data_IF_477251529904
#
_entry.id   IF_477251529904
#
_cell.length_a   1.000
_cell.length_b   1.000
_cell.length_c   1.000
_cell.angle_alpha   90.00
_cell.angle_beta   90.00
_cell.angle_gamma   90.00
#
_symmetry.space_group_name_H-M   'P 1'
#
loop_
_entity.id
_entity.type
_entity.pdbx_description
1 polymer ?
#
# COMPACT_ATOMS: atom_id res chain seq x y z
N UNK A 1 -35.12 -36.83 42.16
CA UNK A 1 -33.98 -35.62 42.24
C UNK A 1 -34.90 -34.12 41.62
N UNK A 2 -35.71 -34.00 42.87
CA UNK A 2 -36.42 -33.04 42.98
C UNK A 2 -36.39 -32.24 44.18
N UNK A 3 -35.43 -30.90 44.55
CA UNK A 3 -35.85 -30.19 45.43
C UNK A 3 -34.55 -29.72 46.08
N UNK A 4 -34.16 -28.68 45.07
CA UNK A 4 -32.96 -27.35 45.89
C UNK A 4 -33.34 -26.35 45.16
N UNK A 5 -35.05 -25.70 44.82
CA UNK A 5 -35.16 -24.47 44.88
C UNK A 5 -35.82 -23.99 45.97
N UNK A 6 -34.82 -23.95 47.72
CA UNK A 6 -35.11 -22.66 48.39
C UNK A 6 -36.06 -21.68 48.11
N UNK A 7 -37.33 -21.07 48.16
CA UNK A 7 -37.03 -19.56 47.83
C UNK A 7 -36.67 -18.58 48.26
N UNK A 8 -36.34 -18.40 47.74
CA UNK A 8 -35.25 -17.08 48.15
C UNK A 8 -36.61 -15.82 49.03
N UNK A 9 -35.78 -15.95 50.20
CA UNK A 9 -36.83 -15.16 50.86
C UNK A 9 -36.68 -13.25 49.83
N UNK A 10 -38.59 -13.74 49.95
CA UNK A 10 -39.46 -11.99 48.94
C UNK A 10 -38.29 -10.65 49.72
N UNK A 11 -38.10 -10.94 50.61
CA UNK A 11 -37.22 -9.51 51.33
C UNK A 11 -36.03 -9.17 50.73
N UNK A 12 -35.45 -10.69 50.44
CA UNK A 12 -33.99 -10.07 49.39
C UNK A 12 -34.21 -10.14 48.09
N UNK A 13 -35.70 -10.55 47.26
CA UNK A 13 -35.31 -10.29 46.15
C UNK A 13 -35.90 -8.80 45.97
N UNK A 14 -36.76 -8.38 46.95
CA UNK A 14 -36.88 -7.07 47.25
C UNK A 14 -35.84 -5.92 47.10
N UNK A 15 -34.94 -6.38 47.85
CA UNK A 15 -33.45 -5.29 47.81
C UNK A 15 -32.66 -5.76 46.28
N UNK A 16 -32.70 -6.87 45.99
CA UNK A 16 -31.71 -7.41 44.87
C UNK A 16 -32.79 -6.30 43.75
N UNK A 17 -34.00 -6.01 43.64
CA UNK A 17 -34.46 -5.08 42.70
C UNK A 17 -33.93 -3.82 43.20
N UNK A 18 -34.25 -3.32 44.09
CA UNK A 18 -33.88 -1.95 44.24
C UNK A 18 -32.56 -1.60 44.22
N UNK A 19 -31.41 -2.97 44.81
CA UNK A 19 -29.94 -2.48 44.21
C UNK A 19 -30.02 -2.11 42.76
N UNK A 20 -30.45 -2.93 41.71
CA UNK A 20 -30.47 -3.19 40.05
C UNK A 20 -31.13 -1.39 39.70
N UNK A 21 -31.85 -1.09 40.27
CA UNK A 21 -32.74 -0.35 40.01
C UNK A 21 -31.92 1.24 40.40
N UNK A 22 -30.97 1.07 40.98
CA UNK A 22 -30.20 2.28 41.33
C UNK A 22 -28.91 2.27 40.71
N UNK A 23 -28.20 0.71 40.75
CA UNK A 23 -27.81 0.42 39.48
C UNK A 23 -27.75 0.94 38.05
N UNK A 24 -28.76 1.02 37.64
CA UNK A 24 -29.41 1.53 36.41
C UNK A 24 -29.39 3.15 36.07
N UNK A 25 -30.05 3.64 37.42
CA UNK A 25 -30.25 4.57 37.20
C UNK A 25 -28.80 5.53 37.99
N UNK A 26 -27.34 4.65 38.31
CA UNK A 26 -26.35 5.63 38.40
C UNK A 26 -25.89 5.34 37.06
N UNK A 27 -25.73 4.06 35.92
CA UNK A 27 -25.85 3.85 34.77
C UNK A 27 -25.81 5.24 33.70
N UNK A 28 -27.31 5.46 33.89
CA UNK A 28 -27.92 6.59 33.15
C UNK A 28 -27.57 7.49 33.48
N UNK A 29 -27.17 8.10 34.68
CA UNK A 29 -26.72 9.34 35.41
C UNK A 29 -25.37 9.29 34.26
N UNK A 30 -24.36 8.49 34.88
CA UNK A 30 -23.30 8.49 33.88
C UNK A 30 -23.26 8.63 32.85
N UNK A 31 -23.68 7.93 32.04
CA UNK A 31 -24.01 8.42 30.45
C UNK A 31 -24.32 9.52 30.10
N UNK A 32 -25.36 10.22 30.56
CA UNK A 32 -25.87 11.90 30.64
C UNK A 32 -25.30 12.43 30.87
N UNK A 33 -24.21 12.49 31.83
CA UNK A 33 -23.06 13.11 31.86
C UNK A 33 -22.09 13.51 31.38
N UNK A 34 -21.54 12.09 31.22
CA UNK A 34 -20.75 11.70 29.84
C UNK A 34 -21.03 12.00 28.50
N UNK A 35 -22.05 12.12 28.05
CA UNK A 35 -22.90 12.95 27.21
C UNK A 35 -22.36 14.17 26.93
N UNK A 36 -22.83 14.87 28.21
CA UNK A 36 -23.12 16.48 28.77
C UNK A 36 -21.35 16.73 28.55
N UNK A 37 -20.34 16.23 28.97
CA UNK A 37 -19.24 16.27 29.32
C UNK A 37 -18.57 16.30 28.12
N UNK A 38 -18.70 15.58 27.42
CA UNK A 38 -17.86 15.21 25.77
C UNK A 38 -18.63 16.40 25.08
N UNK A 39 -19.78 17.05 25.31
CA UNK A 39 -20.50 17.97 24.19
C UNK A 39 -19.96 19.24 24.61
N UNK A 40 -19.34 19.83 25.88
CA UNK A 40 -19.02 20.55 26.50
C UNK A 40 -17.44 21.17 25.81
N UNK A 41 -16.75 19.40 26.01
CA UNK A 41 -15.35 19.48 25.92
C UNK A 41 -15.06 19.86 24.22
N UNK A 42 -16.01 18.94 23.11
CA UNK A 42 -15.89 19.88 21.75
C UNK A 42 -16.46 20.78 21.49
N UNK A 43 -16.77 21.63 22.30
CA UNK A 43 -18.08 22.99 21.93
C UNK A 43 -16.51 24.11 22.20
N UNK A 44 -15.54 23.87 23.10
CA UNK A 44 -14.61 24.49 23.66
C UNK A 44 -13.55 24.17 22.93
N UNK A 45 -13.89 22.90 22.34
CA UNK A 45 -12.31 23.10 21.24
C UNK A 45 -12.37 23.16 20.18
N UNK A 46 -13.87 23.19 19.54
CA UNK A 46 -14.23 23.82 18.19
C UNK A 46 -13.83 25.39 18.56
N UNK A 47 -14.49 25.96 19.29
CA UNK A 47 -14.67 27.25 19.42
C UNK A 47 -13.03 28.13 19.38
N UNK A 48 -12.19 27.17 20.44
CA UNK A 48 -10.49 27.37 20.33
C UNK A 48 -10.00 27.57 18.79
N UNK A 49 -10.45 26.26 18.15
CA UNK A 49 -9.67 26.00 17.14
C UNK A 49 -9.93 26.81 16.07
N UNK A 50 -11.45 27.28 15.65
CA UNK A 50 -11.74 28.61 14.60
C UNK A 50 -11.23 29.65 15.37
N UNK A 51 -10.92 29.92 16.42
CA UNK A 51 -10.11 31.42 17.17
C UNK A 51 -8.60 31.05 16.35
N UNK A 52 -7.77 29.97 16.86
CA UNK A 52 -6.54 29.90 16.60
C UNK A 52 -6.53 29.99 14.73
N UNK A 53 -7.36 29.32 14.20
CA UNK A 53 -7.04 29.58 12.60
C UNK A 53 -7.56 30.64 12.12
N UNK A 54 -8.06 31.67 12.99
CA UNK A 54 -8.23 33.01 12.39
C UNK A 54 -6.87 33.83 13.04
N UNK A 55 -6.19 33.24 13.91
CA UNK A 55 -4.90 34.06 13.94
C UNK A 55 -3.38 33.20 13.59
N UNK A 56 -4.10 31.90 12.74
CA UNK A 56 -3.21 31.17 11.67
C UNK A 56 -2.04 31.85 11.22
N UNK A 57 -2.23 32.98 10.06
CA UNK A 57 -1.31 33.90 9.67
C UNK A 57 0.01 34.05 10.76
N UNK A 58 -0.70 35.11 11.47
CA UNK A 58 0.20 35.81 12.97
C UNK A 58 1.21 34.42 13.35
N UNK A 59 0.28 33.65 14.21
CA UNK A 59 1.60 32.58 13.94
C UNK A 59 2.31 31.95 13.20
N UNK A 60 2.42 32.02 12.15
CA UNK A 60 2.82 31.20 11.27
C UNK A 60 4.00 32.26 11.28
N UNK A 61 3.71 33.33 11.18
CA UNK A 61 4.59 34.54 10.13
C UNK A 61 5.61 35.13 12.11
N UNK A 62 5.22 34.62 12.66
CA UNK A 62 6.03 35.03 14.34
C UNK A 62 5.54 36.34 14.28
N UNK A 63 4.80 36.67 14.21
CA UNK A 63 4.01 38.26 14.79
C UNK A 63 2.72 37.56 16.24
N UNK A 64 2.65 36.44 16.36
CA UNK A 64 2.11 36.52 17.26
C UNK A 64 2.68 35.26 17.87
N UNK A 65 3.71 35.98 18.57
CA UNK A 65 4.48 35.02 19.51
C UNK A 65 4.55 33.81 20.71
N UNK A 66 5.30 32.81 20.84
CA UNK A 66 4.68 31.27 20.91
C UNK A 66 4.38 31.18 22.88
N UNK A 67 4.64 32.55 23.47
CA UNK A 67 4.50 32.60 24.61
C UNK A 67 3.04 33.25 25.06
N UNK A 68 2.27 33.64 24.18
CA UNK A 68 1.13 34.40 24.55
C UNK A 68 0.11 32.55 24.14
N UNK A 69 0.31 31.66 23.46
CA UNK A 69 -0.46 30.74 22.99
C UNK A 69 0.08 29.01 23.83
N UNK A 70 1.26 29.18 23.86
CA UNK A 70 1.84 28.21 24.60
C UNK A 70 1.32 28.20 26.27
N UNK A 71 1.19 29.36 26.68
CA UNK A 71 0.78 29.42 28.24
C UNK A 71 -0.53 28.61 28.46
N UNK A 72 -1.33 28.04 27.98
CA UNK A 72 -2.14 27.02 27.67
C UNK A 72 -1.73 26.04 27.23
N UNK A 73 -2.10 25.01 28.26
CA UNK A 73 -1.59 23.60 28.00
C UNK A 73 -2.68 22.73 26.39
N UNK A 74 -3.75 23.19 26.34
CA UNK A 74 -4.62 23.20 25.82
C UNK A 74 -5.00 24.10 24.52
N UNK A 75 -4.58 25.06 24.53
CA UNK A 75 -4.13 26.10 23.28
C UNK A 75 -3.30 25.71 22.82
N UNK A 76 -2.18 25.42 23.32
CA UNK A 76 -0.68 24.51 22.83
C UNK A 76 -1.09 23.17 21.88
N UNK A 77 -1.42 22.58 22.79
CA UNK A 77 -2.11 21.06 22.10
C UNK A 77 -2.66 21.24 20.59
N UNK A 78 -3.66 22.11 20.44
CA UNK A 78 -4.74 22.57 19.25
C UNK A 78 -3.80 23.22 18.37
N UNK A 79 -2.58 24.23 18.74
CA UNK A 79 -1.85 24.86 17.50
C UNK A 79 -0.69 23.83 17.45
N UNK A 80 -0.45 22.92 17.98
CA UNK A 80 0.49 21.83 17.63
C UNK A 80 -0.27 21.25 16.87
N UNK A 81 -1.77 20.38 17.52
CA UNK A 81 -2.04 19.73 16.04
C UNK A 81 -2.27 20.34 14.84
N UNK A 82 -2.64 21.78 15.02
CA UNK A 82 -2.80 22.54 13.25
C UNK A 82 -1.57 22.67 12.72
N UNK A 83 -0.62 22.53 13.10
CA UNK A 83 0.83 23.07 13.02
C UNK A 83 1.44 21.79 12.07
N UNK A 84 1.20 20.62 12.66
CA UNK A 84 1.66 18.57 12.63
C UNK A 84 0.86 18.80 11.11
N UNK A 85 -0.78 19.39 11.32
CA UNK A 85 -1.54 18.77 9.98
C UNK A 85 -0.95 19.59 8.66
N UNK A 86 -0.52 20.89 9.34
CA UNK A 86 -0.04 21.99 8.02
C UNK A 86 0.84 21.67 7.55
N UNK A 87 1.87 21.15 8.40
CA UNK A 87 3.26 20.23 7.74
C UNK A 87 3.00 18.80 7.19
N UNK A 88 2.54 18.16 7.10
CA UNK A 88 1.79 17.22 6.57
C UNK A 88 1.47 17.53 5.21
N UNK A 89 0.54 18.53 4.85
CA UNK A 89 0.25 18.92 3.71
C UNK A 89 0.98 19.69 2.74
N UNK A 90 1.99 20.26 3.47
CA UNK A 90 2.51 21.31 2.80
C UNK A 90 3.54 20.99 1.83
N UNK A 91 3.64 21.87 0.70
CA UNK A 91 4.24 22.14 -0.52
C UNK A 91 5.51 22.22 0.17
N UNK A 92 6.46 22.12 -0.91
CA UNK A 92 8.07 22.50 -0.49
C UNK A 92 8.39 24.30 -0.50
N UNK A 93 7.53 25.02 -0.89
CA UNK A 93 7.33 26.45 -0.61
C UNK A 93 7.27 26.94 1.18
N UNK A 94 5.83 25.89 1.28
CA UNK A 94 5.58 26.42 2.52
C UNK A 94 6.25 25.89 3.72
N UNK A 95 6.66 24.71 3.38
CA UNK A 95 7.40 23.86 4.55
C UNK A 95 8.56 24.53 5.57
N UNK A 96 9.52 25.16 4.91
CA UNK A 96 10.59 25.93 5.52
C UNK A 96 9.78 27.07 6.58
N UNK A 97 8.79 27.40 6.75
CA UNK A 97 8.31 28.30 7.35
C UNK A 97 7.41 27.82 8.58
N UNK A 98 6.86 26.64 8.27
CA UNK A 98 6.33 25.97 9.59
C UNK A 98 7.10 24.77 10.05
N UNK A 99 8.33 24.89 9.60
CA UNK A 99 9.55 24.40 10.49
C UNK A 99 10.16 25.15 11.09
N UNK A 100 10.52 26.55 10.74
CA UNK A 100 10.64 27.86 11.23
C UNK A 100 9.85 28.00 12.90
N UNK A 101 8.58 28.16 12.72
CA UNK A 101 7.59 28.02 13.69
C UNK A 101 7.32 27.10 14.69
N UNK A 102 7.93 25.80 14.17
CA UNK A 102 8.13 24.24 15.02
C UNK A 102 9.17 24.32 15.74
N UNK A 103 10.40 25.15 15.37
CA UNK A 103 12.02 25.34 16.23
C UNK A 103 11.37 26.51 16.92
N UNK A 104 11.30 27.75 16.76
CA UNK A 104 10.83 29.30 17.79
C UNK A 104 10.10 28.73 18.73
N UNK A 105 8.79 28.09 18.40
CA UNK A 105 7.93 27.50 19.47
C UNK A 105 8.58 26.54 20.45
N UNK A 106 9.59 25.49 20.06
CA UNK A 106 10.37 25.04 21.29
C UNK A 106 9.23 23.56 20.84
N UNK A 107 8.55 23.43 20.54
CA UNK A 107 7.01 22.29 20.15
C UNK A 107 8.23 21.22 19.91
N UNK A 108 9.34 20.52 18.78
CA UNK A 108 10.15 20.13 18.60
C UNK A 108 11.12 19.62 19.28
N UNK A 109 11.85 20.55 19.96
CA UNK A 109 12.34 20.71 21.32
C UNK A 109 11.71 19.72 22.36
N UNK A 110 10.36 20.21 22.67
CA UNK A 110 9.70 19.61 23.90
C UNK A 110 9.29 17.62 23.45
N UNK A 111 9.18 17.74 22.29
CA UNK A 111 8.66 16.36 21.60
C UNK A 111 10.44 15.47 21.53
N UNK A 112 10.83 16.27 21.06
CA UNK A 112 12.48 15.15 21.25
C UNK A 112 12.54 14.87 22.72
N UNK A 113 12.42 15.62 23.55
CA UNK A 113 12.69 15.58 25.27
C UNK A 113 11.74 14.25 25.88
N UNK A 114 10.97 14.55 25.15
CA UNK A 114 9.91 13.23 25.60
C UNK A 114 9.89 12.16 25.03
N UNK A 115 10.57 11.91 23.56
CA UNK A 115 10.91 10.97 22.91
C UNK A 115 11.87 10.04 23.71
N UNK A 116 13.35 10.61 24.32
CA UNK A 116 14.46 10.17 25.09
C UNK A 116 13.66 10.17 26.15
N UNK A 117 13.16 10.61 26.84
CA UNK A 117 12.93 10.33 28.28
C UNK A 117 11.81 10.09 29.51
N UNK A 118 10.67 9.71 28.01
CA UNK A 118 9.52 8.99 28.91
C UNK A 118 9.27 7.88 28.38
N UNK A 119 8.29 6.91 28.76
CA UNK A 119 7.89 5.45 28.80
C UNK A 119 6.65 5.27 28.28
N UNK A 120 6.13 3.70 27.52
CA UNK A 120 4.90 3.52 27.28
C UNK A 120 4.49 4.61 26.37
N UNK A 121 2.87 4.66 26.90
CA UNK A 121 2.22 5.65 25.86
C UNK A 121 2.62 6.44 25.01
N UNK A 122 3.17 7.91 26.29
CA UNK A 122 3.99 8.69 26.63
C UNK A 122 4.53 8.98 25.56
N UNK A 123 5.61 8.31 24.89
CA UNK A 123 7.04 7.91 24.75
C UNK A 123 6.68 7.57 23.06
N UNK A 124 5.42 6.73 22.93
CA UNK A 124 4.91 6.68 21.58
C UNK A 124 4.03 7.73 21.00
N UNK A 125 3.62 8.68 21.74
CA UNK A 125 2.69 9.82 21.34
C UNK A 125 3.56 10.56 20.59
N UNK A 126 5.18 10.61 21.56
CA UNK A 126 5.70 11.71 20.82
C UNK A 126 6.55 11.85 19.64
N UNK A 127 6.92 9.99 19.48
CA UNK A 127 7.39 9.93 18.40
C UNK A 127 6.46 9.91 17.32
N UNK A 128 5.60 9.54 17.40
CA UNK A 128 4.28 9.72 16.32
C UNK A 128 4.15 11.24 16.32
N UNK A 129 4.33 11.96 16.95
CA UNK A 129 4.17 13.56 16.74
C UNK A 129 5.66 13.99 15.69
N UNK A 130 6.49 13.43 16.51
CA UNK A 130 8.20 13.19 15.68
C UNK A 130 7.72 13.65 14.20
N UNK A 131 7.38 12.11 13.95
CA UNK A 131 7.20 11.09 12.28
C UNK A 131 6.50 12.62 11.52
N UNK A 132 5.40 13.29 11.85
CA UNK A 132 4.39 14.12 11.33
C UNK A 132 5.31 15.77 11.14
N UNK A 133 6.55 15.86 12.05
CA UNK A 133 7.38 17.27 11.58
C UNK A 133 8.12 17.18 10.63
N UNK A 134 8.21 16.39 10.22
CA UNK A 134 9.08 16.52 9.43
C UNK A 134 10.40 16.93 9.17
N UNK A 135 10.35 17.49 10.08
CA UNK A 135 12.25 18.02 10.74
C UNK A 135 13.35 16.54 10.53
N UNK A 136 14.27 17.26 9.93
CA UNK A 136 15.56 16.51 10.00
C UNK A 136 16.15 16.02 11.19
N UNK A 137 15.64 17.26 12.60
CA UNK A 137 16.32 17.05 13.83
C UNK A 137 15.83 16.20 14.88
N UNK A 138 14.17 15.49 14.15
CA UNK A 138 13.52 14.32 15.03
C UNK A 138 14.25 13.05 14.63
N UNK A 139 14.95 12.71 13.73
CA UNK A 139 15.26 11.35 12.71
C UNK A 139 16.30 10.97 13.83
N UNK A 140 17.26 11.20 14.79
CA UNK A 140 18.30 11.02 15.90
C UNK A 140 17.13 10.31 16.57
N UNK A 141 16.21 10.89 16.97
CA UNK A 141 15.16 10.67 18.33
C UNK A 141 14.50 9.27 18.12
N UNK A 142 13.83 9.46 16.59
CA UNK A 142 13.46 8.18 16.02
C UNK A 142 14.11 6.84 16.01
N UNK A 143 15.29 7.10 15.76
CA UNK A 143 16.45 6.47 15.32
C UNK A 143 17.03 5.42 16.18
N UNK A 144 17.14 6.42 17.72
CA UNK A 144 17.32 5.92 19.23
C UNK A 144 16.90 4.94 19.73
N UNK A 145 14.88 5.89 19.31
CA UNK A 145 14.01 4.62 19.75
C UNK A 145 13.30 3.08 18.94
N UNK A 146 14.15 2.90 17.71
CA UNK A 146 14.04 1.91 16.52
C UNK A 146 15.11 0.97 17.69
N UNK A 147 16.36 1.80 17.84
CA UNK A 147 17.39 0.67 17.60
C UNK A 147 17.51 -0.03 19.36
N UNK A 148 16.35 0.75 20.41
CA UNK A 148 16.98 1.11 21.78
C UNK A 148 15.95 -0.87 21.80
N UNK A 149 16.68 -1.87 22.27
CA UNK A 149 16.63 -3.21 22.10
C UNK A 149 15.54 -3.57 23.23
N UNK A 150 15.88 -2.91 24.16
CA UNK A 150 14.79 -3.00 26.12
C UNK A 150 13.62 -2.44 26.00
N UNK A 151 13.59 -1.56 24.82
CA UNK A 151 12.17 -1.15 24.22
C UNK A 151 11.02 -2.17 24.24
N UNK A 152 9.78 -1.47 24.11
CA UNK A 152 8.58 -2.75 23.95
C UNK A 152 8.88 -2.62 22.45
N UNK A 153 8.18 -3.69 21.80
CA UNK A 153 7.92 -3.40 20.35
C UNK A 153 6.76 -2.60 19.65
N UNK A 154 5.65 -2.05 20.48
CA UNK A 154 4.90 -0.96 20.11
C UNK A 154 5.38 0.16 19.95
N UNK A 155 6.83 0.77 20.87
CA UNK A 155 7.86 2.11 21.07
C UNK A 155 8.25 1.73 19.57
N UNK A 156 9.13 0.59 19.12
CA UNK A 156 10.13 0.23 17.98
C UNK A 156 8.98 0.79 16.86
N UNK A 157 7.82 -0.34 16.70
CA UNK A 157 6.85 -0.27 15.75
C UNK A 157 6.68 1.55 15.56
N UNK A 158 6.49 2.18 16.81
CA UNK A 158 5.98 3.84 16.61
C UNK A 158 6.82 4.79 15.56
N UNK A 159 8.52 4.24 16.39
CA UNK A 159 9.57 4.48 15.84
C UNK A 159 9.81 4.58 14.07
N UNK A 160 9.49 3.32 13.91
CA UNK A 160 9.47 2.96 12.03
C UNK A 160 8.23 3.56 11.74
N UNK A 161 7.12 3.88 12.17
CA UNK A 161 6.15 4.90 11.54
C UNK A 161 6.20 5.96 11.70
N UNK A 162 7.22 6.97 12.62
CA UNK A 162 7.51 7.75 12.64
C UNK A 162 8.70 8.64 11.76
N UNK A 163 9.69 7.54 11.35
CA UNK A 163 10.28 7.77 10.69
C UNK A 163 9.97 7.72 9.22
N UNK A 164 9.16 6.87 8.90
CA UNK A 164 8.44 6.79 7.55
C UNK A 164 7.65 8.04 7.22
N UNK A 165 6.99 7.99 7.73
CA UNK A 165 6.02 9.53 8.25
C UNK A 165 6.55 11.20 7.80
N UNK A 166 8.11 10.84 8.11
CA UNK A 166 8.93 12.08 8.05
C UNK A 166 9.45 12.31 6.74
N UNK A 167 9.02 11.27 5.59
CA UNK A 167 9.13 11.36 4.61
C UNK A 167 10.36 11.90 4.12
N UNK A 168 11.57 11.70 4.89
CA UNK A 168 12.86 12.15 4.73
C UNK A 168 13.75 10.70 4.05
N UNK A 169 14.79 10.96 3.41
CA UNK A 169 15.66 10.08 2.70
C UNK A 169 16.46 9.77 4.00
N UNK A 170 16.78 10.54 4.49
CA UNK A 170 18.17 9.93 5.62
C UNK A 170 17.26 9.06 6.40
N UNK A 171 15.69 9.13 6.90
CA UNK A 171 15.34 8.54 7.72
C UNK A 171 15.00 7.08 7.49
N UNK A 172 15.35 6.72 6.06
CA UNK A 172 15.34 5.38 5.52
C UNK A 172 16.56 4.66 6.37
N UNK A 173 17.76 5.09 6.60
CA UNK A 173 19.19 4.62 6.76
C UNK A 173 18.98 4.07 8.13
N UNK A 174 18.43 3.98 9.53
CA UNK A 174 18.15 3.53 10.62
C UNK A 174 17.05 2.40 10.72
N UNK A 175 16.23 2.63 9.36
CA UNK A 175 15.38 1.36 8.82
C UNK A 175 16.37 0.11 8.15
N UNK A 176 17.22 0.35 7.40
CA UNK A 176 17.88 -0.71 6.47
C UNK A 176 18.96 -1.00 7.45
N UNK A 177 19.58 -0.29 8.35
CA UNK A 177 20.34 -0.75 8.85
C UNK A 177 19.95 -1.95 10.37
N UNK A 178 18.90 -1.74 10.31
CA UNK A 178 18.03 -2.62 11.49
C UNK A 178 17.68 -3.94 10.73
N UNK A 179 17.38 -3.75 9.67
CA UNK A 179 16.74 -4.89 8.27
C UNK A 179 18.59 -5.65 8.34
N UNK A 180 19.19 -4.84 7.75
CA UNK A 180 20.26 -5.51 7.49
C UNK A 180 21.38 -6.21 8.55
N UNK A 181 21.05 -5.57 9.85
CA UNK A 181 21.75 -6.36 11.30
C UNK A 181 20.47 -7.76 12.09
N UNK A 182 19.79 -7.59 10.68
CA UNK A 182 18.74 -8.58 11.82
C UNK A 182 17.85 -8.17 12.89
N UNK A 183 18.16 -7.15 13.35
CA UNK A 183 17.18 -6.44 14.24
C UNK A 183 15.85 -6.11 14.70
N UNK A 184 15.45 -5.81 13.12
CA UNK A 184 14.13 -6.01 12.56
C UNK A 184 13.52 -7.46 12.56
N UNK A 185 14.18 -8.04 12.28
CA UNK A 185 13.65 -9.78 12.41
C UNK A 185 12.22 -9.62 13.32
N UNK A 186 11.42 -10.36 12.85
CA UNK A 186 10.15 -10.31 13.49
C UNK A 186 9.25 -9.56 13.55
N UNK A 187 9.66 -8.52 12.63
CA UNK A 187 8.85 -7.39 13.17
C UNK A 187 7.78 -7.34 11.71
N UNK A 188 6.07 -6.98 11.16
CA UNK A 188 5.59 -7.23 10.21
C UNK A 188 6.61 -6.24 9.09
N UNK A 189 6.12 -6.97 7.87
CA UNK A 189 7.03 -6.34 6.59
C UNK A 189 6.77 -4.88 5.94
N UNK A 190 4.79 -5.08 6.01
CA UNK A 190 3.83 -3.91 5.65
C UNK A 190 4.55 -2.40 6.17
N UNK A 191 4.65 -2.23 7.69
CA UNK A 191 5.02 -0.81 8.02
C UNK A 191 6.45 -0.70 7.64
N UNK A 192 7.49 -1.40 7.66
CA UNK A 192 8.58 -1.21 7.30
C UNK A 192 8.95 -0.80 5.89
N UNK A 193 8.26 -1.80 4.63
CA UNK A 193 8.23 -0.96 3.66
C UNK A 193 7.31 -0.40 3.09
N UNK A 194 6.49 0.14 3.66
CA UNK A 194 5.54 1.55 4.09
C UNK A 194 6.76 2.98 4.21
N UNK A 195 7.53 2.86 5.43
CA UNK A 195 8.29 3.76 6.03
C UNK A 195 9.55 3.85 4.87
N UNK A 196 10.27 3.03 4.42
CA UNK A 196 11.11 3.00 3.67
C UNK A 196 10.58 3.76 1.97
N UNK A 197 9.54 3.53 1.48
CA UNK A 197 8.72 3.63 0.74
C UNK A 197 8.52 4.97 0.51
N UNK A 198 8.13 5.74 1.52
CA UNK A 198 7.70 6.55 1.93
C UNK A 198 9.18 7.99 2.02
N UNK A 199 10.07 7.42 2.54
CA UNK A 199 11.92 7.94 3.25
C UNK A 199 12.46 8.49 1.84
N UNK A 200 12.35 7.23 0.63
CA UNK A 200 12.92 7.22 -0.61
C UNK A 200 12.53 7.40 -1.26
N UNK A 201 10.62 7.78 -1.69
CA UNK A 201 10.22 8.58 -2.88
C UNK A 201 10.72 9.32 -3.39
N UNK A 202 11.62 10.11 -2.74
CA UNK A 202 12.93 11.33 -3.76
C UNK A 202 13.79 10.84 -4.11
N UNK A 203 14.80 9.34 -3.56
CA UNK A 203 15.46 8.94 -3.53
C UNK A 203 15.96 7.54 -3.53
N UNK A 204 15.43 7.03 -4.89
CA UNK A 204 15.18 5.42 -4.82
C UNK A 204 16.84 5.00 -4.78
N UNK A 205 17.37 5.41 -5.75
CA UNK A 205 18.88 5.28 -5.19
C UNK A 205 19.26 5.10 -4.10
N UNK A 206 19.12 5.57 -3.13
CA UNK A 206 19.02 5.35 -1.66
C UNK A 206 19.23 3.50 -1.53
N UNK A 207 18.57 3.17 -1.81
CA UNK A 207 18.15 1.61 -1.63
C UNK A 207 19.30 0.57 -2.56
N UNK A 208 19.27 1.37 -3.95
CA UNK A 208 20.75 0.65 -4.57
C UNK A 208 21.62 0.46 -3.98
N UNK A 209 22.12 1.81 -2.92
CA UNK A 209 23.12 1.27 -2.59
C UNK A 209 23.80 0.61 -1.58
N UNK A 210 22.63 0.20 -0.67
CA UNK A 210 22.22 -1.10 0.09
C UNK A 210 22.65 -2.80 -0.27
N UNK A 211 21.58 -2.74 -1.67
CA UNK A 211 21.33 -3.51 -2.30
C UNK A 211 22.92 -4.84 -2.16
N UNK A 212 23.73 -4.40 -2.78
CA UNK A 212 24.74 -5.53 -2.46
C UNK A 212 25.16 -5.81 -1.71
N UNK A 213 25.53 -5.62 -0.53
CA UNK A 213 25.43 -5.48 0.86
C UNK A 213 24.12 -6.28 1.57
N UNK A 214 23.10 -6.45 0.91
CA UNK A 214 21.88 -6.97 1.62
C UNK A 214 22.33 -8.98 1.15
N UNK A 215 20.89 -9.39 2.55
CA UNK A 215 20.76 -11.06 1.94
C UNK A 215 19.66 -11.12 2.23
N UNK A 216 19.01 -12.06 1.92
CA UNK A 216 18.11 -13.12 1.59
C UNK A 216 16.62 -12.21 2.33
N UNK A 217 15.55 -12.41 3.46
CA UNK A 217 15.10 -11.49 3.55
C UNK A 217 14.69 -9.78 3.03
N UNK A 218 16.06 -9.70 3.71
CA UNK A 218 16.05 -7.99 4.02
C UNK A 218 16.22 -7.79 2.42
N UNK A 219 17.31 -8.38 1.11
CA UNK A 219 17.08 -7.96 -0.11
C UNK A 219 16.29 -7.75 -0.87
N UNK A 220 15.16 -9.22 -0.40
CA UNK A 220 13.84 -9.27 -1.18
C UNK A 220 13.25 -7.97 -0.87
N UNK A 221 13.19 -7.72 0.53
CA UNK A 221 12.24 -5.91 0.98
C UNK A 221 12.80 -5.01 0.30
N UNK A 222 13.71 -5.02 0.36
CA UNK A 222 14.74 -3.74 -0.18
C UNK A 222 14.08 -3.85 -1.96
N UNK A 223 14.17 -5.29 -2.43
CA UNK A 223 14.30 -4.89 -4.12
C UNK A 223 12.60 -4.36 -3.99
N UNK A 224 11.75 -5.23 -3.33
CA UNK A 224 10.21 -4.60 -3.70
C UNK A 224 9.36 -3.47 -2.99
N UNK A 225 10.57 -2.96 -2.37
CA UNK A 225 10.47 -1.21 -2.23
C UNK A 225 10.90 -0.59 -3.36
N UNK A 226 11.57 -1.13 -3.73
CA UNK A 226 12.68 -0.47 -5.10
C UNK A 226 11.73 -0.70 -6.12
N UNK A 227 10.70 -1.52 -6.49
CA UNK A 227 10.35 -2.38 -7.26
C UNK A 227 8.40 -0.80 -7.13
N UNK A 228 8.45 -0.52 -6.21
CA UNK A 228 7.13 0.43 -5.69
C UNK A 228 7.54 1.43 -6.74
N UNK A 229 8.73 2.16 -6.19
CA UNK A 229 9.72 3.59 -6.37
C UNK A 229 10.17 4.16 -7.79
N UNK A 230 10.19 3.15 -8.31
CA UNK A 230 10.57 2.85 -9.91
C UNK A 230 10.30 3.81 -10.52
N UNK A 231 11.27 4.68 -10.87
CA UNK A 231 11.57 5.59 -11.76
C UNK A 231 12.57 5.45 -13.29
N UNK A 232 12.46 6.76 -14.18
CA UNK A 232 13.25 6.03 -15.58
C UNK A 232 14.87 6.60 -15.07
N UNK A 233 15.13 7.14 -14.16
CA UNK A 233 16.44 6.97 -13.27
C UNK A 233 17.26 6.29 -13.01
N UNK A 234 16.74 4.97 -12.98
CA UNK A 234 17.06 3.81 -12.12
C UNK A 234 17.41 2.41 -13.64
N UNK A 235 17.47 2.91 -14.69
CA UNK A 235 17.59 1.97 -15.44
C UNK A 235 18.70 1.03 -15.11
N UNK A 236 19.70 1.02 -15.31
CA UNK A 236 20.83 0.67 -15.97
C UNK A 236 21.06 -0.52 -14.17
N UNK A 237 20.62 -0.18 -12.94
CA UNK A 237 21.13 -0.66 -11.62
C UNK A 237 19.39 -1.64 -12.03
N UNK A 238 18.50 -1.52 -12.53
CA UNK A 238 17.54 -2.41 -12.74
C UNK A 238 17.54 -3.27 -13.69
N UNK A 239 18.53 -3.61 -14.49
CA UNK A 239 19.33 -5.03 -15.24
C UNK A 239 20.03 -5.58 -14.35
N UNK A 240 20.63 -4.84 -13.51
CA UNK A 240 21.64 -5.80 -12.61
C UNK A 240 20.47 -6.67 -12.01
N UNK A 241 19.67 -5.98 -11.27
CA UNK A 241 18.63 -6.55 -10.31
C UNK A 241 18.01 -7.49 -11.13
N UNK A 242 17.42 -7.89 -12.97
CA UNK A 242 16.82 -8.65 -13.37
C UNK A 242 17.72 -9.85 -13.44
N UNK A 243 18.90 -9.87 -13.07
CA UNK A 243 19.27 -10.99 -12.98
C UNK A 243 19.60 -11.83 -11.70
N UNK A 244 19.11 -11.49 -10.48
CA UNK A 244 19.52 -11.82 -9.17
C UNK A 244 19.46 -13.05 -8.95
N UNK A 245 20.05 -13.72 -7.90
CA UNK A 245 19.74 -14.95 -7.89
C UNK A 245 18.56 -15.08 -6.83
N UNK A 246 17.95 -14.55 -6.89
CA UNK A 246 16.23 -14.41 -5.59
C UNK A 246 15.50 -13.99 -6.81
N UNK A 247 14.27 -14.95 -6.82
CA UNK A 247 13.56 -14.54 -7.45
C UNK A 247 12.75 -13.47 -7.29
N UNK A 248 12.45 -13.27 -6.44
CA UNK A 248 11.21 -12.39 -5.78
C UNK A 248 12.55 -10.90 -6.22
N UNK A 249 13.74 -10.60 -6.24
CA UNK A 249 14.40 -9.23 -6.61
C UNK A 249 13.92 -9.95 -8.09
N UNK A 250 14.48 -10.88 -8.51
CA UNK A 250 14.15 -10.16 -10.62
C UNK A 250 12.22 -10.10 -10.57
N UNK A 251 11.74 -10.33 -9.82
CA UNK A 251 10.26 -10.13 -9.71
C UNK A 251 10.12 -8.48 -9.85
N UNK A 252 11.09 -8.06 -8.88
CA UNK A 252 10.96 -6.30 -8.17
C UNK A 252 11.23 -5.76 -9.44
N UNK A 253 12.54 -6.21 -10.17
CA UNK A 253 13.08 -5.68 -10.82
C UNK A 253 12.39 -5.53 -12.01
N UNK A 254 11.50 -6.57 -12.63
CA UNK A 254 10.57 -6.72 -13.46
C UNK A 254 9.51 -5.38 -13.70
N UNK A 255 8.78 -5.50 -12.63
CA UNK A 255 7.74 -4.28 -12.18
C UNK A 255 8.40 -3.05 -12.68
N UNK A 256 9.69 -2.81 -11.75
CA UNK A 256 10.29 -1.48 -12.08
C UNK A 256 10.25 -0.97 -13.20
N UNK A 257 11.24 -1.64 -14.03
CA UNK A 257 11.29 -1.80 -15.55
C UNK A 257 10.15 -1.41 -16.32
N UNK A 258 8.85 -1.87 -15.97
CA UNK A 258 7.64 -0.87 -16.57
C UNK A 258 7.98 0.17 -16.56
N UNK A 259 8.33 1.40 -15.97
CA UNK A 259 8.61 3.08 -16.30
C UNK A 259 10.07 3.32 -16.54
N UNK A 260 11.29 2.69 -17.03
CA UNK A 260 12.18 2.58 -17.54
C UNK A 260 12.00 2.86 -18.99
N UNK A 261 12.71 3.17 -19.93
CA UNK A 261 12.99 3.74 -20.83
C UNK A 261 12.89 2.18 -21.47
N UNK A 262 11.72 2.49 -22.55
CA UNK A 262 11.58 1.05 -23.85
C UNK A 262 12.81 0.67 -24.58
N UNK A 263 13.84 1.22 -24.89
CA UNK A 263 14.76 0.13 -25.62
C UNK A 263 15.67 -0.55 -24.64
N UNK A 264 15.66 -0.02 -23.45
CA UNK A 264 16.06 -0.46 -22.51
C UNK A 264 15.69 -1.55 -21.78
N UNK A 265 14.48 -1.73 -21.52
CA UNK A 265 13.48 -2.58 -20.33
C UNK A 265 13.24 -3.61 -21.43
N UNK A 266 12.54 -3.42 -22.73
CA UNK A 266 12.33 -4.66 -23.36
C UNK A 266 12.90 -5.45 -23.60
N UNK A 267 14.72 -5.77 -23.98
CA UNK A 267 15.32 -6.94 -23.66
C UNK A 267 15.43 -7.90 -22.67
N UNK A 268 15.48 -6.97 -21.72
CA UNK A 268 15.62 -7.63 -20.11
C UNK A 268 14.11 -8.31 -19.84
N UNK A 269 12.96 -7.68 -19.82
CA UNK A 269 11.88 -8.00 -19.46
C UNK A 269 11.28 -8.96 -20.58
N UNK A 270 11.69 -9.40 -22.05
CA UNK A 270 11.68 -10.76 -22.94
C UNK A 270 12.50 -11.52 -22.33
N UNK A 271 13.41 -11.61 -21.76
CA UNK A 271 14.12 -12.77 -21.22
C UNK A 271 13.72 -12.97 -19.47
N UNK A 272 12.74 -12.20 -18.64
CA UNK A 272 12.29 -12.08 -17.92
C UNK A 272 10.78 -12.77 -17.91
N UNK A 273 10.38 -12.93 -19.07
CA UNK A 273 9.09 -13.17 -19.81
C UNK A 273 9.15 -14.72 -19.66
N UNK A 274 10.35 -15.71 -19.76
CA UNK A 274 10.74 -16.67 -19.77
C UNK A 274 11.16 -17.24 -18.14
N UNK A 275 11.37 -16.97 -17.45
CA UNK A 275 11.70 -16.87 -16.12
C UNK A 275 11.85 -18.35 -15.65
N UNK A 276 12.61 -19.32 -15.06
CA UNK A 276 11.75 -20.39 -14.63
C UNK A 276 10.71 -20.48 -13.66
N UNK A 277 10.57 -19.62 -12.78
CA UNK A 277 9.37 -18.77 -11.51
C UNK A 277 8.44 -18.64 -12.40
N UNK A 278 7.07 -18.71 -12.28
CA UNK A 278 6.05 -18.07 -12.86
C UNK A 278 5.49 -16.44 -12.54
N UNK A 279 5.89 -16.36 -10.99
CA UNK A 279 5.53 -15.10 -10.84
C UNK A 279 6.53 -13.93 -11.76
N UNK A 280 7.46 -14.38 -11.30
CA UNK A 280 8.52 -13.73 -12.30
C UNK A 280 8.18 -13.09 -13.63
N UNK A 281 8.15 -14.57 -14.33
CA UNK A 281 7.15 -14.45 -15.89
C UNK A 281 5.74 -13.63 -15.94
N UNK A 282 5.08 -13.58 -14.28
CA UNK A 282 3.96 -12.86 -14.70
C UNK A 282 4.15 -11.07 -14.66
N UNK A 283 5.42 -10.99 -13.54
CA UNK A 283 5.33 -9.68 -13.07
C UNK A 283 5.97 -8.53 -14.77
N UNK A 284 7.08 -9.44 -15.25
CA UNK A 284 7.68 -9.31 -16.79
C UNK A 284 6.18 -9.06 -17.59
N UNK A 285 5.68 -9.95 -17.80
CA UNK A 285 4.12 -9.83 -18.86
C UNK A 285 3.52 -8.61 -18.66
N UNK A 286 3.21 -8.44 -17.41
CA UNK A 286 2.51 -7.27 -16.86
C UNK A 286 3.67 -5.75 -17.31
N UNK A 287 4.66 -6.21 -17.09
CA UNK A 287 5.51 -4.98 -17.41
C UNK A 287 5.68 -4.52 -18.88
N UNK A 288 5.78 -6.00 -19.70
CA UNK A 288 5.83 -5.61 -21.12
C UNK A 288 4.31 -4.60 -21.92
N UNK A 289 3.14 -5.30 -21.30
CA UNK A 289 1.54 -4.56 -21.21
C UNK A 289 1.97 -3.28 -21.40
N UNK A 290 2.91 -2.50 -20.54
CA UNK A 290 2.88 -1.28 -20.51
C UNK A 290 3.56 -0.61 -21.49
N UNK A 291 4.51 -1.31 -21.85
CA UNK A 291 5.67 -0.80 -23.40
C UNK A 291 5.06 0.08 -24.18
N UNK A 292 5.40 0.62 -25.02
CA UNK A 292 4.35 1.18 -26.18
C UNK A 292 5.12 0.07 -27.53
N UNK A 293 6.21 -0.55 -27.32
CA UNK A 293 6.81 -1.11 -28.22
C UNK A 293 6.20 -2.12 -28.77
N UNK A 294 5.89 -2.44 -30.47
CA UNK A 294 5.18 -3.24 -31.47
C UNK A 294 5.60 -4.54 -30.80
N UNK A 295 7.02 -5.10 -30.63
CA UNK A 295 7.95 -6.25 -30.11
C UNK A 295 7.24 -6.79 -29.40
N UNK A 296 6.53 -6.13 -28.48
CA UNK A 296 5.80 -7.14 -27.16
C UNK A 296 4.50 -7.96 -27.92
N UNK A 297 4.20 -7.89 -28.85
CA UNK A 297 3.11 -8.88 -29.48
C UNK A 297 3.82 -10.29 -29.38
N UNK A 298 4.78 -10.22 -29.62
CA UNK A 298 5.84 -11.80 -29.98
C UNK A 298 5.53 -11.96 -28.42
N UNK A 299 6.16 -11.33 -27.10
CA UNK A 299 6.68 -11.70 -26.01
C UNK A 299 4.92 -12.29 -25.07
N UNK A 300 3.55 -11.27 -25.61
CA UNK A 300 2.37 -11.81 -25.40
C UNK A 300 1.86 -13.12 -25.32
N UNK A 301 2.24 -13.61 -27.53
CA UNK A 301 1.27 -14.67 -27.74
C UNK A 301 2.55 -15.18 -27.39
N UNK A 302 3.05 -15.70 -26.96
CA UNK A 302 4.32 -16.64 -26.24
C UNK A 302 3.82 -17.16 -24.73
N UNK A 303 3.23 -15.96 -24.14
CA UNK A 303 3.21 -16.29 -22.42
C UNK A 303 1.53 -16.12 -22.63
N UNK A 304 0.62 -15.95 -23.68
CA UNK A 304 -0.71 -16.88 -23.47
C UNK A 304 -0.49 -17.99 -23.30
N UNK A 305 0.28 -18.66 -23.93
CA UNK A 305 0.40 -20.22 -23.89
C UNK A 305 1.33 -21.00 -22.63
N UNK A 306 1.32 -19.74 -21.45
CA UNK A 306 2.37 -19.93 -20.95
C UNK A 306 1.91 -21.53 -19.62
N UNK A 307 2.22 -22.05 -19.03
CA UNK A 307 1.85 -23.25 -18.22
C UNK A 307 1.26 -23.28 -16.78
N UNK A 308 1.18 -21.75 -16.12
CA UNK A 308 0.51 -20.86 -15.10
C UNK A 308 -0.51 -20.12 -15.81
N UNK A 309 -1.46 -20.31 -15.46
CA UNK A 309 -2.72 -19.74 -15.40
C UNK A 309 -2.76 -18.24 -15.58
N UNK A 310 -2.51 -17.41 -14.25
CA UNK A 310 -2.13 -16.12 -14.44
C UNK A 310 -1.36 -15.38 -15.27
N UNK A 311 -0.17 -16.47 -15.56
CA UNK A 311 0.47 -15.42 -16.98
C UNK A 311 -0.32 -15.94 -18.08
N UNK A 312 -0.74 -16.56 -18.55
CA UNK A 312 -1.80 -16.86 -19.27
C UNK A 312 -2.88 -15.71 -19.75
N UNK A 313 -3.90 -15.95 -18.21
CA UNK A 313 -4.81 -14.81 -17.91
C UNK A 313 -4.32 -13.48 -18.56
N UNK A 314 -2.93 -12.99 -17.65
CA UNK A 314 -2.34 -11.36 -17.82
C UNK A 314 -2.14 -11.28 -19.67
N UNK A 315 -1.24 -12.22 -20.06
CA UNK A 315 -1.27 -11.81 -21.49
C UNK A 315 -2.32 -11.89 -22.20
N UNK A 316 -3.47 -12.30 -21.99
CA UNK A 316 -4.90 -12.63 -22.82
C UNK A 316 -5.48 -11.33 -22.63
N UNK A 317 -5.62 -10.65 -21.23
CA UNK A 317 -5.96 -9.35 -20.93
C UNK A 317 -5.57 -8.26 -21.21
N UNK A 318 -3.90 -8.53 -21.97
CA UNK A 318 -2.87 -7.37 -22.32
C UNK A 318 -3.16 -7.48 -24.00
N UNK A 319 -2.96 -8.24 -24.69
CA UNK A 319 -3.91 -8.71 -26.00
C UNK A 319 -5.55 -8.83 -26.34
N UNK A 320 -5.69 -8.87 -25.60
CA UNK A 320 -7.75 -8.57 -26.02
C UNK A 320 -7.97 -6.63 -26.17
N UNK A 321 -6.89 -6.09 -25.46
CA UNK A 321 -6.84 -4.40 -25.20
C UNK A 321 -6.16 -3.66 -26.87
N UNK A 322 -5.72 -4.56 -27.87
CA UNK A 322 -4.48 -4.48 -28.83
C UNK A 322 -5.00 -4.19 -29.80
N UNK A 323 -5.57 -2.87 -30.04
CA UNK A 323 -6.44 -2.50 -31.55
C UNK A 323 -5.46 -1.97 -32.63
N UNK A 324 -4.92 -2.35 -33.88
CA UNK A 324 -6.43 -2.41 -34.03
C UNK A 324 -5.82 -4.34 -34.83
N UNK A 325 -4.90 -4.99 -34.43
CA UNK A 325 -4.33 -6.38 -34.40
C UNK A 325 -4.98 -7.33 -33.59
N UNK A 326 -6.62 -6.97 -33.41
CA UNK A 326 -7.24 -8.52 -32.79
C UNK A 326 -7.50 -9.82 -33.64
N UNK A 327 -7.83 -9.14 -34.99
CA UNK A 327 -7.93 -10.34 -36.02
C UNK A 327 -6.88 -11.30 -36.03
N UNK A 328 -5.01 -10.58 -36.39
CA UNK A 328 -4.37 -10.83 -36.43
C UNK A 328 -3.94 -11.90 -35.30
N UNK A 329 -3.81 -11.25 -33.96
CA UNK A 329 -3.54 -11.21 -32.71
C UNK A 329 -4.32 -13.46 -32.45
N UNK A 330 -5.49 -13.19 -32.80
CA UNK A 330 -6.55 -14.44 -32.81
C UNK A 330 -6.37 -15.33 -33.49
N UNK A 331 -5.62 -15.24 -34.96
CA UNK A 331 -5.38 -16.14 -36.07
C UNK A 331 -4.06 -16.47 -35.36
N UNK A 332 -2.86 -16.00 -34.83
CA UNK A 332 -2.13 -16.33 -34.40
C UNK A 332 -2.09 -17.22 -33.09
N UNK A 333 -2.70 -17.25 -32.12
CA UNK A 333 -3.95 -17.91 -30.75
C UNK A 333 -4.18 -19.22 -31.19
N UNK A 334 -4.84 -19.04 -32.44
CA UNK A 334 -5.52 -19.82 -32.85
C UNK A 334 -4.54 -21.60 -33.36
N UNK A 335 -3.48 -20.78 -34.45
CA UNK A 335 -2.06 -21.32 -35.20
C UNK A 335 -1.44 -22.19 -33.84
N UNK A 336 -1.18 -21.74 -32.94
CA UNK A 336 -0.81 -22.51 -31.53
C UNK A 336 -1.84 -24.19 -31.13
N UNK A 337 -3.02 -23.78 -31.96
CA UNK A 337 -3.93 -24.99 -31.22
C UNK A 337 -3.51 -25.07 -29.40
N UNK A 338 -3.21 -24.42 -28.81
CA UNK A 338 -3.18 -24.45 -27.40
C UNK A 338 -5.02 -24.07 -27.29
N UNK A 339 -5.58 -24.79 -26.77
CA UNK A 339 -6.92 -24.58 -26.09
C UNK A 339 -7.20 -23.76 -25.30
N UNK A 340 -6.25 -24.04 -24.08
CA UNK A 340 -6.30 -22.30 -22.59
C UNK A 340 -5.83 -21.36 -23.36
N UNK A 341 -4.88 -21.38 -24.42
CA UNK A 341 -4.83 -20.24 -24.80
C UNK A 341 -5.71 -19.22 -25.48
N UNK A 342 -6.53 -20.05 -26.28
CA UNK A 342 -7.66 -19.90 -26.39
C UNK A 342 -8.74 -19.32 -25.75
N UNK A 343 -8.99 -20.28 -24.55
CA UNK A 343 -10.01 -19.86 -23.81
C UNK A 343 -9.68 -18.87 -23.27
N UNK A 344 -8.29 -18.29 -22.53
CA UNK A 344 -7.86 -17.11 -21.86
C UNK A 344 -8.98 -15.94 -22.98
N UNK A 345 -7.99 -16.30 -24.12
CA UNK A 345 -8.22 -14.89 -24.55
C UNK A 345 -9.78 -14.93 -25.05
N UNK A 346 -10.51 -15.74 -25.87
CA UNK A 346 -11.77 -15.72 -25.14
C UNK A 346 -12.56 -14.68 -24.46
N UNK A 347 -12.04 -15.44 -22.92
CA UNK A 347 -12.73 -15.38 -21.60
C UNK A 347 -12.47 -13.74 -21.63
N UNK A 348 -11.34 -12.95 -21.78
CA UNK A 348 -11.05 -11.76 -22.01
C UNK A 348 -11.71 -11.15 -22.52
N UNK A 349 -12.01 -11.52 -24.17
CA UNK A 349 -12.66 -11.13 -25.09
C UNK A 349 -14.00 -10.63 -24.57
N UNK A 350 -15.02 -11.65 -24.13
CA UNK A 350 -16.43 -11.34 -23.53
C UNK A 350 -16.46 -10.34 -22.30
N UNK A 351 -15.45 -10.43 -21.58
CA UNK A 351 -15.42 -9.89 -20.14
C UNK A 351 -15.28 -8.35 -20.47
N UNK A 352 -14.48 -8.09 -21.51
CA UNK A 352 -14.10 -6.94 -22.16
C UNK A 352 -15.60 -5.94 -23.01
N UNK A 353 -16.57 -6.99 -23.69
CA UNK A 353 -17.59 -6.62 -24.03
C UNK A 353 -16.97 -6.71 -25.80
N UNK A 354 -16.35 -7.19 -26.10
CA UNK A 354 -15.30 -7.22 -27.52
C UNK A 354 -15.52 -8.35 -28.14
N UNK A 355 -16.26 -9.31 -27.50
CA UNK A 355 -16.29 -10.56 -28.37
C UNK A 355 -17.21 -10.57 -29.44
N UNK A 356 -18.36 -9.60 -29.29
CA UNK A 356 -19.72 -9.52 -30.11
C UNK A 356 -18.91 -8.27 -31.97
N UNK A 357 -18.06 -7.83 -31.38
CA UNK A 357 -17.51 -6.66 -32.44
C UNK A 357 -16.82 -7.68 -33.00
N UNK A 358 -15.59 -8.44 -32.69
CA UNK A 358 -15.01 -9.85 -33.00
C UNK A 358 -15.45 -10.64 -34.16
N UNK A 359 -16.81 -11.11 -33.58
CA UNK A 359 -17.17 -12.09 -34.16
C UNK A 359 -18.07 -11.03 -35.74
N UNK A 360 -18.45 -9.73 -35.39
CA UNK A 360 -19.31 -9.08 -36.45
C UNK A 360 -18.00 -8.93 -38.04
N UNK A 361 -16.72 -8.32 -37.14
CA UNK A 361 -15.82 -8.21 -38.19
C UNK A 361 -15.52 -9.25 -38.87
N UNK A 362 -15.32 -10.18 -37.91
CA UNK A 362 -14.92 -11.53 -38.77
C UNK A 362 -16.09 -12.18 -40.18
N UNK A 363 -17.54 -11.83 -39.81
CA UNK A 363 -18.70 -12.76 -40.73
C UNK A 363 -18.53 -11.67 -41.43
N UNK A 364 -18.23 -10.09 -41.73
CA UNK A 364 -18.13 -9.00 -42.93
C UNK A 364 -17.06 -9.65 -43.51
N UNK A 365 -16.05 -9.93 -43.07
CA UNK A 365 -14.87 -10.42 -44.26
C UNK A 365 -14.97 -11.91 -44.14
N UNK A 366 -15.95 -12.64 -44.09
CA UNK A 366 -16.13 -13.88 -44.61
C UNK A 366 -15.96 -14.49 -45.79
N UNK A 367 -16.50 -13.99 -46.76
CA UNK A 367 -16.19 -14.01 -48.41
C UNK A 367 -15.18 -13.48 -48.84
N UNK A 368 -14.11 -12.73 -48.57
CA UNK A 368 -13.09 -12.72 -48.90
C UNK A 368 -12.28 -13.09 -48.33
N UNK A 369 -11.37 -13.90 -47.29
CA UNK A 369 -10.75 -14.35 -47.12
C UNK A 369 -10.89 -15.73 -46.22
N UNK A 370 -10.32 -17.04 -46.37
CA UNK A 370 -10.28 -18.22 -46.17
C UNK A 370 -9.81 -18.78 -45.19
N UNK A 371 -9.58 -17.88 -43.73
CA UNK A 371 -9.31 -18.05 -42.96
C UNK A 371 -10.46 -17.43 -42.21
N UNK A 372 -11.10 -16.15 -42.12
CA UNK A 372 -12.35 -15.89 -41.64
C UNK A 372 -13.45 -16.88 -40.58
N UNK A 373 -13.93 -17.67 -41.89
CA UNK A 373 -14.93 -19.34 -41.61
C UNK A 373 -14.03 -20.08 -40.38
N UNK A 374 -12.33 -20.29 -40.15
CA UNK A 374 -11.74 -20.85 -39.63
C UNK A 374 -11.88 -20.21 -38.13
N UNK A 375 -11.23 -19.14 -38.03
CA UNK A 375 -11.89 -18.28 -36.84
C UNK A 375 -12.84 -18.19 -36.29
N UNK A 376 -13.94 -18.12 -36.82
CA UNK A 376 -15.21 -18.08 -36.17
C UNK A 376 -16.04 -19.27 -35.66
N UNK A 377 -15.41 -20.54 -36.42
CA UNK A 377 -15.35 -21.55 -35.76
C UNK A 377 -14.91 -21.75 -34.36
N UNK A 378 -13.78 -21.28 -34.31
CA UNK A 378 -12.73 -21.90 -33.48
C UNK A 378 -13.48 -20.68 -32.08
N UNK A 379 -13.58 -19.65 -32.15
CA UNK A 379 -14.44 -18.58 -31.46
C UNK A 379 -14.90 -19.20 -30.63
N UNK A 380 -16.54 -19.75 -31.42
CA UNK A 380 -17.74 -20.37 -31.13
C UNK A 380 -17.76 -21.66 -30.34
N UNK A 381 -16.56 -21.94 -30.51
CA UNK A 381 -16.23 -23.68 -30.28
C UNK A 381 -15.76 -23.43 -28.58
N UNK A 382 -14.63 -22.26 -28.47
CA UNK A 382 -13.98 -22.14 -27.50
C UNK A 382 -15.18 -21.26 -26.58
N UNK A 383 -16.08 -20.29 -27.10
CA UNK A 383 -17.27 -19.90 -26.11
C UNK A 383 -18.04 -21.14 -25.71
N UNK A 384 -18.75 -22.26 -26.48
CA UNK A 384 -19.60 -23.02 -25.84
C UNK A 384 -18.28 -23.84 -24.73
N UNK A 385 -17.57 -24.32 -25.24
CA UNK A 385 -16.52 -25.08 -24.04
C UNK A 385 -16.37 -23.80 -22.81
N UNK A 386 -16.23 -22.92 -22.34
CA UNK A 386 -15.95 -21.57 -21.26
C UNK A 386 -17.39 -22.13 -20.53
N UNK A 387 -18.35 -21.95 -21.10
CA UNK A 387 -19.90 -22.15 -20.74
C UNK A 387 -20.44 -23.33 -20.33
N UNK A 388 -19.95 -24.15 -20.81
CA UNK A 388 -20.13 -25.75 -20.11
C UNK A 388 -19.12 -26.03 -19.17
N UNK A 389 -17.72 -25.38 -19.01
CA UNK A 389 -17.51 -25.51 -18.07
C UNK A 389 -17.94 -24.75 -16.46
N UNK A 390 -18.17 -23.36 -16.87
CA UNK A 390 -18.61 -22.79 -15.65
C UNK A 390 -20.18 -23.69 -14.82
N UNK A 391 -20.79 -24.29 -16.04
CA UNK A 391 -21.55 -24.71 -15.46
C UNK A 391 -21.30 -25.96 -14.61
N UNK A 392 -20.14 -26.70 -15.07
CA UNK A 392 -19.99 -27.64 -13.91
C UNK A 392 -19.37 -27.16 -13.10
N UNK A 393 -19.13 -26.23 -12.82
CA UNK A 393 -18.22 -25.57 -11.83
C UNK A 393 -19.78 -25.35 -10.47
N UNK A 394 -20.67 -24.73 -11.01
CA UNK A 394 -22.04 -24.37 -10.72
C UNK A 394 -23.04 -25.40 -9.99
N UNK A 395 -22.78 -27.07 -9.66
CA UNK A 395 -23.10 -28.41 -9.22
C UNK A 395 -23.31 -27.06 -7.48
N UNK A 396 -24.34 -27.83 -7.26
CA UNK A 396 -25.14 -26.94 -5.94
C UNK A 396 -24.81 -27.50 -4.88
N UNK A 397 -24.25 -26.73 -3.54
CA UNK A 397 -23.10 -27.53 -2.30
C UNK A 397 -24.87 -27.77 -2.04
N UNK A 398 -24.65 -29.45 -1.77
CA UNK A 398 -25.41 -30.16 -1.47
C UNK A 398 -25.40 -30.02 0.25
N UNK A 399 -26.79 -29.36 0.77
CA UNK A 399 -26.70 -28.93 2.21
C UNK A 399 -26.70 -30.10 2.94
N UNK A 400 -25.88 -30.48 3.74
CA UNK A 400 -26.15 -31.03 5.01
C UNK A 400 -25.46 -30.59 6.61
#
# INVERSE_FOLDING_TARGET
>A
MASVFKALPAELVLKGIFASAIAIALLIAFIVFRRWYRGRYFERLNRSTLQIRAQWPGIVSGSLPPQQWRANPFTSAIVESILLDSVEAAGPQELPQLLHCLRASGLLDERIYQARHFKGWNRRVALVALGRTRAPEAVPALAEALNDAAGDPDTRMAAIRGLGRSALPQAAVPIIEGLLSGELAGFPDFPIKNALANCCRASAKLLVSYLPSSSGPARELLARVLGELASAELGDELLVLATDPLPEVRASAARALAHADPDLAFPTLSVLANDPEWFVRLRAVVAVGFLTDKRKIRVLLRAVCDLNRHVRQRAATVLAKMEPDLQEILARIVATEDRYALQAFISELDRSGRFDAVVKALESQSDRRFAAPILLHSLERGKASLELAGQAGASPKVSS
#
